data_IF_100413024825
#
_entry.id   IF_100413024825
#
_cell.length_a   1.000
_cell.length_b   1.000
_cell.length_c   1.000
_cell.angle_alpha   90.00
_cell.angle_beta   90.00
_cell.angle_gamma   90.00
#
_symmetry.space_group_name_H-M   'P 1'
#
loop_
_entity.id
_entity.type
_entity.pdbx_description
1 polymer ?
#
# COMPACT_ATOMS: atom_id res chain seq x y z
N UNK A 1 -39.86 -6.68 -16.62
CA UNK A 1 -39.32 -6.31 -15.61
C UNK A 1 -39.89 -5.02 -14.89
N UNK A 2 -39.73 -4.51 -13.66
CA UNK A 2 -40.18 -3.18 -13.55
C UNK A 2 -38.45 -2.82 -13.13
N UNK A 3 -37.67 -1.47 -13.41
CA UNK A 3 -36.66 -0.72 -13.14
C UNK A 3 -36.53 -1.03 -11.31
N UNK A 4 -37.60 -0.66 -10.83
CA UNK A 4 -37.62 -0.44 -8.78
C UNK A 4 -37.57 -2.24 -8.65
N UNK A 5 -38.19 -3.52 -9.18
CA UNK A 5 -37.80 -4.61 -8.87
C UNK A 5 -36.31 -5.18 -8.92
N UNK A 6 -35.66 -4.75 -10.10
CA UNK A 6 -34.15 -4.40 -10.16
C UNK A 6 -33.26 -3.82 -8.87
N UNK A 7 -33.62 -2.38 -8.68
CA UNK A 7 -33.26 -1.94 -7.84
C UNK A 7 -33.25 -2.40 -6.29
N UNK A 8 -34.26 -2.89 -6.23
CA UNK A 8 -34.76 -4.07 -4.53
C UNK A 8 -33.80 -5.50 -5.14
N UNK A 9 -33.82 -5.94 -5.63
CA UNK A 9 -32.74 -6.75 -5.83
C UNK A 9 -31.39 -6.45 -5.32
N UNK A 10 -30.76 -5.54 -6.14
CA UNK A 10 -29.84 -5.09 -6.21
C UNK A 10 -29.25 -4.76 -4.44
N UNK A 11 -30.48 -4.09 -4.05
CA UNK A 11 -30.03 -3.73 -2.70
C UNK A 11 -30.05 -4.74 -1.31
N UNK A 12 -30.88 -6.08 -1.85
CA UNK A 12 -30.95 -7.31 -1.46
C UNK A 12 -29.08 -7.50 -1.46
N UNK A 13 -28.39 -7.80 -2.49
CA UNK A 13 -27.21 -8.56 -2.87
C UNK A 13 -26.08 -7.27 -1.99
N UNK A 14 -26.46 -5.92 -2.15
CA UNK A 14 -25.12 -5.10 -1.21
C UNK A 14 -25.29 -5.17 0.24
N UNK A 15 -27.04 -5.41 0.68
CA UNK A 15 -27.39 -5.91 2.37
C UNK A 15 -26.76 -7.12 2.64
N UNK A 16 -26.38 -8.34 1.67
CA UNK A 16 -26.06 -9.62 2.11
C UNK A 16 -24.55 -9.60 2.13
N UNK A 17 -23.64 -8.80 1.50
CA UNK A 17 -22.43 -8.70 1.30
C UNK A 17 -21.72 -7.52 2.49
N UNK A 18 -22.39 -6.90 2.96
CA UNK A 18 -22.67 -6.53 3.93
C UNK A 18 -22.52 -7.11 5.44
N UNK A 19 -23.60 -7.97 5.35
CA UNK A 19 -23.09 -8.68 6.56
C UNK A 19 -22.15 -9.80 6.42
N UNK A 20 -21.72 -10.18 5.06
CA UNK A 20 -20.29 -11.00 5.34
C UNK A 20 -19.64 -10.63 5.80
N UNK A 21 -19.30 -9.41 5.50
CA UNK A 21 -17.95 -8.38 6.02
C UNK A 21 -18.15 -7.35 6.78
N UNK A 22 -18.90 -7.62 7.90
CA UNK A 22 -19.24 -7.15 9.02
C UNK A 22 -18.29 -7.24 10.34
N UNK A 23 -18.31 -8.81 10.41
CA UNK A 23 -16.71 -9.10 11.21
C UNK A 23 -15.28 -8.57 11.10
N UNK A 24 -15.21 -7.80 9.39
CA UNK A 24 -13.80 -7.66 8.72
C UNK A 24 -14.35 -5.73 8.80
N UNK A 25 -15.38 -5.58 9.07
CA UNK A 25 -15.44 -4.26 9.52
C UNK A 25 -14.20 -3.19 9.29
N UNK A 26 -13.46 -3.28 10.34
CA UNK A 26 -12.49 -2.70 10.90
C UNK A 26 -10.93 -2.96 10.17
N UNK A 27 -11.42 -3.96 9.60
CA UNK A 27 -9.58 -4.55 8.66
C UNK A 27 -9.39 -3.10 7.35
N UNK A 28 -8.06 -2.95 7.79
CA UNK A 28 -7.79 -2.04 6.73
C UNK A 28 -7.02 -2.65 5.31
N UNK A 29 -7.69 -1.97 4.08
CA UNK A 29 -7.81 -3.57 2.86
C UNK A 29 -6.41 -1.94 2.31
N UNK A 30 -5.63 -2.47 2.06
CA UNK A 30 -4.13 -1.36 1.37
C UNK A 30 -4.50 -2.00 0.05
N UNK A 31 -4.92 -2.75 -0.69
CA UNK A 31 -5.15 -2.13 -2.19
C UNK A 31 -5.43 -0.85 -3.13
N UNK A 32 -4.71 -0.88 -3.84
CA UNK A 32 -4.92 0.67 -4.71
C UNK A 32 -5.75 0.32 -5.30
N UNK A 33 -7.36 0.72 -5.36
CA UNK A 33 -8.37 1.09 -6.22
C UNK A 33 -8.27 2.38 -6.70
N UNK A 34 -8.73 1.55 -8.23
CA UNK A 34 -9.27 2.72 -8.97
C UNK A 34 -10.18 4.22 -8.58
N UNK A 35 -9.55 5.18 -8.33
CA UNK A 35 -10.15 6.20 -8.19
C UNK A 35 -11.47 6.68 -8.68
N UNK A 36 -11.78 6.38 -9.76
CA UNK A 36 -13.12 6.28 -9.95
C UNK A 36 -13.96 5.51 -9.49
N UNK A 37 -13.62 4.65 -8.70
CA UNK A 37 -14.21 3.65 -8.00
C UNK A 37 -14.53 4.04 -6.68
N UNK A 38 -13.33 4.45 -5.61
CA UNK A 38 -13.46 4.93 -4.58
C UNK A 38 -12.88 5.85 -4.50
N UNK A 39 -13.26 6.99 -3.24
CA UNK A 39 -12.22 8.70 -2.81
C UNK A 39 -11.13 7.76 -2.69
N UNK A 40 -10.89 6.95 -1.78
CA UNK A 40 -9.63 6.96 -1.03
C UNK A 40 -9.26 5.16 -1.07
N UNK A 41 -7.94 5.26 -0.66
CA UNK A 41 -7.27 3.76 -0.63
C UNK A 41 -6.96 3.81 1.05
N UNK A 42 -6.37 2.53 1.05
CA UNK A 42 -5.92 2.06 2.67
C UNK A 42 -6.82 2.16 3.55
N UNK A 43 -8.03 2.52 3.36
CA UNK A 43 -9.20 2.91 4.30
C UNK A 43 -9.67 1.39 4.60
N UNK A 44 -10.54 0.87 5.58
CA UNK A 44 -11.11 0.00 6.37
C UNK A 44 -12.16 -0.39 5.42
N UNK A 45 -12.44 -1.80 5.79
CA UNK A 45 -13.75 -2.09 4.28
C UNK A 45 -14.69 -1.70 5.01
N UNK A 46 -15.31 -1.29 6.53
CA UNK A 46 -16.42 -0.32 6.67
C UNK A 46 -16.46 1.05 5.90
N UNK A 47 -15.26 1.45 5.73
CA UNK A 47 -15.39 2.82 4.67
C UNK A 47 -15.74 2.61 3.32
N UNK A 48 -15.08 1.45 2.69
CA UNK A 48 -15.59 1.24 1.60
C UNK A 48 -17.22 0.48 1.08
N UNK A 49 -17.60 -0.08 2.19
CA UNK A 49 -18.79 -0.43 2.56
C UNK A 49 -19.95 0.84 2.62
N UNK A 50 -19.38 2.11 3.45
CA UNK A 50 -20.27 3.12 3.26
C UNK A 50 -20.23 3.61 1.87
N UNK A 51 -19.04 3.62 1.29
CA UNK A 51 -19.50 4.02 0.03
C UNK A 51 -19.94 3.47 -1.19
N UNK A 52 -20.18 2.11 -0.87
CA UNK A 52 -21.04 1.03 -1.76
C UNK A 52 -22.72 1.36 -1.36
N UNK A 53 -22.90 1.82 -0.14
CA UNK A 53 -24.31 2.06 0.16
C UNK A 53 -24.23 3.55 -0.22
N UNK A 54 -23.73 4.72 -0.19
CA UNK A 54 -23.69 5.79 -1.11
C UNK A 54 -24.34 5.63 -2.60
N UNK A 55 -23.36 5.09 -3.20
CA UNK A 55 -23.51 4.37 -4.57
C UNK A 55 -25.13 3.99 -4.82
N UNK A 56 -25.48 3.32 -3.95
CA UNK A 56 -26.79 2.63 -3.75
C UNK A 56 -28.20 3.70 -3.36
N UNK A 57 -28.07 3.82 -3.02
CA UNK A 57 -28.62 5.53 -2.28
C UNK A 57 -28.81 6.24 -3.65
N UNK A 58 -27.61 6.59 -4.28
CA UNK A 58 -28.19 7.34 -5.69
C UNK A 58 -28.37 6.78 -6.59
N UNK A 59 -28.49 5.25 -6.83
CA UNK A 59 -29.45 4.38 -7.91
C UNK A 59 -30.29 4.61 -7.52
N UNK A 60 -31.22 4.75 -6.03
CA UNK A 60 -32.67 4.75 -5.88
C UNK A 60 -33.01 6.37 -5.65
N UNK A 61 -32.24 7.29 -5.16
CA UNK A 61 -32.76 8.55 -5.39
C UNK A 61 -32.63 8.84 -6.90
N UNK A 62 -32.15 8.69 -7.99
CA UNK A 62 -32.14 8.83 -9.14
C UNK A 62 -33.38 8.45 -10.01
N UNK A 63 -33.90 10.07 -10.34
CA UNK A 63 -35.59 10.28 -10.79
C UNK A 63 -35.25 10.78 -12.19
N UNK A 64 -34.20 10.17 -13.06
CA UNK A 64 -33.68 10.57 -14.14
C UNK A 64 -34.26 9.38 -15.18
N UNK A 65 -34.93 10.03 -16.42
CA UNK A 65 -35.89 9.15 -17.42
C UNK A 65 -34.37 8.90 -18.48
N UNK A 66 -33.41 9.02 -18.20
CA UNK A 66 -32.25 8.34 -18.83
C UNK A 66 -31.97 7.17 -18.38
N UNK A 67 -32.31 5.84 -19.32
CA UNK A 67 -31.90 4.70 -18.76
C UNK A 67 -30.30 4.49 -18.84
N UNK A 68 -29.49 5.02 -19.33
CA UNK A 68 -27.88 5.49 -19.22
C UNK A 68 -26.96 6.10 -18.11
N UNK A 69 -27.61 6.78 -17.21
CA UNK A 69 -27.36 6.98 -16.09
C UNK A 69 -27.58 5.71 -14.71
N UNK A 70 -28.55 5.33 -15.34
CA UNK A 70 -28.76 3.89 -14.16
C UNK A 70 -27.80 2.44 -14.62
N UNK A 71 -27.79 2.64 -15.78
CA UNK A 71 -26.34 1.32 -16.17
C UNK A 71 -25.23 1.86 -16.29
N UNK A 72 -24.90 3.24 -16.10
CA UNK A 72 -23.48 3.90 -15.72
C UNK A 72 -23.45 3.51 -14.09
N UNK A 73 -24.01 3.70 -13.36
CA UNK A 73 -24.35 3.37 -11.56
C UNK A 73 -24.59 2.12 -11.39
N UNK A 74 -25.35 1.06 -12.04
CA UNK A 74 -25.15 -0.25 -11.46
C UNK A 74 -23.71 -0.96 -11.96
N UNK A 75 -23.03 -0.42 -13.15
CA UNK A 75 -21.27 -1.04 -13.82
C UNK A 75 -20.80 -0.28 -12.46
N UNK A 76 -20.57 0.68 -12.05
CA UNK A 76 -20.25 1.54 -11.25
C UNK A 76 -20.14 0.35 -9.85
N UNK A 77 -20.94 0.45 -9.62
CA UNK A 77 -21.79 -0.72 -8.24
C UNK A 77 -20.88 -1.93 -8.03
N UNK A 78 -21.39 -2.26 -9.55
CA UNK A 78 -20.67 -3.90 -9.75
C UNK A 78 -19.30 -3.81 -9.32
N UNK A 79 -18.74 -2.86 -10.12
CA UNK A 79 -17.08 -3.11 -9.91
C UNK A 79 -16.85 -2.42 -8.59
N UNK A 80 -17.49 -1.79 -7.79
CA UNK A 80 -17.06 -1.26 -6.21
C UNK A 80 -17.37 -3.20 -5.94
N UNK A 81 -18.18 -3.95 -5.98
CA UNK A 81 -18.84 -5.28 -5.17
C UNK A 81 -17.53 -6.11 -5.84
N UNK A 82 -16.70 -6.19 -7.15
CA UNK A 82 -15.81 -6.87 -7.84
C UNK A 82 -14.46 -6.49 -6.99
N UNK A 83 -14.11 -5.62 -7.41
CA UNK A 83 -13.01 -5.30 -6.41
C UNK A 83 -12.91 -5.33 -4.99
N UNK A 84 -13.70 -4.78 -4.16
CA UNK A 84 -13.89 -5.00 -3.00
C UNK A 84 -13.67 -6.55 -2.49
N UNK A 85 -14.71 -7.36 -3.10
CA UNK A 85 -14.29 -8.97 -2.36
C UNK A 85 -13.40 -9.63 -3.11
N UNK A 86 -12.65 -9.10 -4.38
CA UNK A 86 -11.50 -9.60 -4.53
C UNK A 86 -10.20 -9.41 -3.68
N UNK A 87 -10.08 -7.97 -3.71
CA UNK A 87 -9.43 -7.60 -2.21
C UNK A 87 -9.54 -8.43 -1.19
N UNK A 88 -10.48 -8.47 -0.51
CA UNK A 88 -10.73 -9.43 0.57
C UNK A 88 -10.68 -11.31 0.25
N UNK A 89 -10.83 -11.68 -0.98
CA UNK A 89 -10.88 -13.24 -1.30
C UNK A 89 -8.90 -13.20 -1.24
N UNK A 90 -8.24 -12.28 -1.92
CA UNK A 90 -7.08 -12.57 -2.02
C UNK A 90 -6.61 -12.41 -0.87
N UNK A 91 -7.11 -11.84 0.72
CA UNK A 91 -6.70 -11.67 2.06
C UNK A 91 -7.12 -13.13 2.69
N UNK A 92 -7.63 -13.70 2.09
CA UNK A 92 -8.39 -14.83 2.79
C UNK A 92 -7.25 -16.16 2.17
N UNK A 93 -7.51 -16.17 0.96
CA UNK A 93 -6.19 -16.72 0.64
C UNK A 93 -4.78 -16.88 0.92
N UNK A 94 -4.37 -15.26 1.29
CA UNK A 94 -2.92 -15.58 2.02
C UNK A 94 -2.73 -16.45 3.41
N UNK A 95 -3.99 -16.30 4.02
CA UNK A 95 -4.04 -16.53 5.23
C UNK A 95 -4.16 -18.28 5.52
N UNK A 96 -5.11 -18.58 4.18
CA UNK A 96 -5.29 -20.39 4.10
C UNK A 96 -4.12 -20.80 3.27
N UNK A 97 -3.58 -19.98 2.56
CA UNK A 97 -2.36 -20.55 1.77
C UNK A 97 -0.98 -20.58 2.70
N UNK A 98 -1.03 -20.77 3.89
CA UNK A 98 0.40 -21.18 5.15
C UNK A 98 0.73 -22.23 4.36
N UNK A 99 -0.46 -23.46 3.82
CA UNK A 99 0.35 -25.02 3.49
C UNK A 99 0.07 -24.98 2.08
N UNK A 100 1.58 -25.60 1.75
CA UNK A 100 1.28 -26.20 0.56
C UNK A 100 1.73 -24.99 -0.52
N UNK A 101 2.92 -24.56 -0.55
CA UNK A 101 3.74 -24.89 -1.86
C UNK A 101 3.55 -24.90 -3.11
N UNK A 102 4.95 -24.09 -3.88
CA UNK A 102 5.67 -23.68 -4.71
C UNK A 102 6.77 -22.72 -4.43
N UNK A 103 8.05 -22.88 -4.91
CA UNK A 103 9.37 -22.32 -4.35
C UNK A 103 9.21 -20.78 -4.94
N UNK A 104 8.78 -20.19 -4.49
CA UNK A 104 9.50 -18.81 -3.91
C UNK A 104 9.86 -18.71 -2.50
N UNK A 105 11.08 -18.64 -2.19
CA UNK A 105 11.42 -18.59 -1.36
C UNK A 105 11.51 -17.35 -0.91
N UNK A 106 10.21 -16.86 0.49
CA UNK A 106 10.23 -15.89 1.03
C UNK A 106 11.62 -15.19 1.46
N UNK A 107 12.22 -14.47 0.18
CA UNK A 107 13.30 -13.22 0.41
C UNK A 107 12.10 -12.80 1.69
N UNK A 108 12.78 -13.38 3.07
CA UNK A 108 12.68 -12.40 4.43
C UNK A 108 13.30 -11.32 3.88
N UNK A 109 12.45 -10.45 3.44
CA UNK A 109 12.92 -8.95 3.66
C UNK A 109 13.01 -9.13 5.13
N UNK A 110 14.26 -8.61 5.51
CA UNK A 110 14.51 -8.99 7.36
C UNK A 110 13.48 -7.95 7.56
N UNK A 111 12.47 -8.45 8.06
CA UNK A 111 11.27 -7.08 9.28
C UNK A 111 13.19 -6.31 9.65
N UNK A 112 13.31 -5.13 9.18
CA UNK A 112 13.98 -4.60 9.89
C UNK A 112 14.13 -4.79 11.34
N UNK A 113 14.64 -5.40 12.22
CA UNK A 113 15.38 -5.65 13.28
C UNK A 113 16.21 -5.09 13.56
N UNK A 114 17.14 -4.21 12.91
CA UNK A 114 17.91 -3.20 13.04
C UNK A 114 17.44 -2.12 14.16
N UNK A 115 16.51 -1.78 13.92
CA UNK A 115 16.21 -0.63 15.20
C UNK A 115 16.06 -1.65 16.44
N UNK A 116 16.09 -2.76 16.84
CA UNK A 116 15.83 -3.61 18.16
C UNK A 116 17.24 -4.15 18.43
N UNK A 117 18.33 -3.86 17.72
CA UNK A 117 20.18 -4.13 17.82
C UNK A 117 20.30 -2.97 18.91
N UNK A 118 21.27 -3.39 19.28
CA UNK A 118 22.07 -2.05 20.09
C UNK A 118 22.58 -1.06 19.49
N UNK A 119 22.63 0.37 19.95
CA UNK A 119 22.77 1.42 19.10
C UNK A 119 24.16 1.44 18.53
N UNK A 120 25.16 0.63 18.80
CA UNK A 120 26.61 0.19 18.17
C UNK A 120 26.14 -0.63 16.51
N UNK A 121 25.44 -1.67 17.19
CA UNK A 121 25.74 -2.84 15.78
C UNK A 121 24.57 -2.25 14.91
N UNK A 122 23.36 -1.46 15.26
CA UNK A 122 22.72 -0.67 14.49
C UNK A 122 23.22 0.50 13.69
N UNK A 123 24.27 1.67 14.31
CA UNK A 123 25.15 1.80 13.68
C UNK A 123 26.05 0.98 12.16
N UNK A 124 26.61 -0.11 12.67
CA UNK A 124 27.37 -0.55 11.37
C UNK A 124 26.36 -1.15 10.71
N UNK A 125 25.18 -1.26 10.79
CA UNK A 125 23.88 -1.82 9.89
C UNK A 125 23.68 -0.95 9.19
N UNK A 126 23.92 1.09 9.83
CA UNK A 126 23.01 1.88 8.70
C UNK A 126 24.52 2.17 7.55
N UNK A 127 25.57 1.84 8.29
CA UNK A 127 27.14 2.23 7.75
C UNK A 127 27.04 0.89 5.86
N UNK A 128 26.66 0.05 6.48
CA UNK A 128 26.24 -1.04 5.11
C UNK A 128 25.04 -1.12 4.50
N UNK A 129 24.10 -0.21 4.88
CA UNK A 129 22.95 0.23 3.97
C UNK A 129 23.31 1.51 3.17
N UNK A 130 24.01 2.14 3.53
CA UNK A 130 24.41 3.45 2.94
C UNK A 130 25.68 3.33 1.88
N UNK A 131 26.47 2.19 2.23
CA UNK A 131 27.40 1.76 1.01
C UNK A 131 26.60 0.98 -0.44
N UNK A 132 25.46 -0.01 0.41
CA UNK A 132 24.41 -0.49 -0.68
C UNK A 132 24.04 0.61 -1.77
N UNK A 133 23.26 1.48 -0.79
CA UNK A 133 22.60 2.81 -1.85
C UNK A 133 23.30 3.31 -2.47
N UNK A 134 24.96 3.73 -2.30
CA UNK A 134 25.62 4.59 -3.47
C UNK A 134 25.92 3.81 -4.36
N UNK A 135 26.21 2.43 -4.14
CA UNK A 135 26.60 1.29 -4.98
C UNK A 135 25.39 1.62 -6.32
N UNK A 136 24.09 1.40 -5.95
CA UNK A 136 22.57 1.12 -6.41
C UNK A 136 22.72 2.55 -7.17
N UNK A 137 23.25 4.14 -6.49
CA UNK A 137 23.06 4.93 -7.28
C UNK A 137 23.89 5.00 -8.70
N UNK A 138 25.12 4.66 -8.27
CA UNK A 138 26.49 5.25 -9.17
C UNK A 138 25.32 4.16 -10.58
N UNK A 139 25.38 2.90 -10.24
CA UNK A 139 24.82 2.01 -10.94
C UNK A 139 23.55 2.68 -12.05
N UNK A 140 22.93 3.66 -11.23
CA UNK A 140 21.63 3.93 -12.01
C UNK A 140 22.69 5.63 -12.95
N UNK A 141 23.52 5.81 -12.23
CA UNK A 141 24.15 6.89 -12.62
C UNK A 141 25.09 6.59 -13.94
N UNK A 142 25.40 5.19 -14.42
CA UNK A 142 26.13 4.92 -15.64
C UNK A 142 24.91 4.31 -16.65
N UNK A 143 23.69 3.73 -16.46
CA UNK A 143 22.96 3.40 -16.91
C UNK A 143 22.54 4.77 -17.80
N UNK A 144 21.87 5.20 -16.75
CA UNK A 144 21.13 6.65 -17.81
C UNK A 144 22.56 7.28 -18.72
N UNK A 145 23.80 7.47 -18.34
CA UNK A 145 24.51 7.45 -19.26
C UNK A 145 25.10 6.56 -20.20
N UNK A 146 24.37 5.66 -19.93
CA UNK A 146 24.73 4.50 -21.23
C UNK A 146 23.47 4.13 -21.86
N UNK A 147 22.56 4.38 -21.50
CA UNK A 147 21.10 4.13 -22.43
C UNK A 147 21.13 5.14 -23.75
N UNK A 148 21.13 4.25 -24.56
CA UNK A 148 20.19 4.87 -26.20
C UNK A 148 19.24 5.69 -26.47
N UNK A 149 18.17 4.60 -25.40
CA UNK A 149 16.81 6.08 -25.81
C UNK A 149 16.84 6.85 -24.62
N UNK A 150 16.38 7.95 -24.89
CA UNK A 150 16.33 9.24 -24.26
C UNK A 150 15.00 8.32 -22.76
N UNK A 151 14.35 8.28 -23.03
CA UNK A 151 12.96 8.21 -22.36
C UNK A 151 13.48 7.09 -21.21
N UNK A 152 14.32 6.14 -21.41
CA UNK A 152 14.89 4.92 -20.48
C UNK A 152 16.09 6.03 -19.39
N UNK A 153 16.81 7.00 -20.00
CA UNK A 153 17.87 7.66 -19.54
C UNK A 153 17.25 8.94 -18.41
N UNK A 154 16.15 8.82 -18.44
CA UNK A 154 14.90 9.92 -17.82
C UNK A 154 14.33 8.96 -16.73
N UNK A 155 14.13 7.77 -17.00
CA UNK A 155 13.50 6.51 -15.73
C UNK A 155 14.71 6.14 -14.49
N UNK A 156 16.18 5.70 -15.26
CA UNK A 156 17.06 5.69 -14.60
C UNK A 156 17.72 7.04 -13.87
N UNK A 157 17.79 8.21 -14.39
CA UNK A 157 17.45 9.52 -13.38
C UNK A 157 16.71 9.52 -12.12
N UNK A 158 15.26 9.45 -12.61
CA UNK A 158 14.37 9.22 -11.53
C UNK A 158 14.66 8.71 -10.07
N UNK A 159 15.37 7.50 -11.11
CA UNK A 159 15.17 6.20 -9.88
C UNK A 159 16.74 6.70 -9.23
N UNK A 160 17.97 7.13 -9.32
CA UNK A 160 19.00 7.90 -8.81
C UNK A 160 18.48 8.89 -7.69
N UNK A 161 17.78 9.93 -8.17
CA UNK A 161 17.40 10.79 -7.48
C UNK A 161 16.39 9.92 -6.49
N UNK A 162 16.20 9.18 -6.30
CA UNK A 162 15.11 8.60 -5.09
C UNK A 162 16.61 7.74 -4.32
N UNK A 163 17.19 7.21 -4.71
CA UNK A 163 18.49 6.65 -3.81
C UNK A 163 19.15 7.77 -3.48
N UNK A 164 19.27 8.94 -4.01
CA UNK A 164 19.93 10.16 -3.58
C UNK A 164 19.49 10.49 -2.29
N UNK A 165 17.80 10.74 -1.95
CA UNK A 165 16.86 10.76 -1.41
C UNK A 165 17.06 9.95 0.26
N UNK A 166 17.00 8.63 -0.33
CA UNK A 166 17.30 7.14 1.12
C UNK A 166 18.50 7.48 1.58
N UNK A 167 19.51 7.53 0.82
CA UNK A 167 20.90 8.18 0.97
C UNK A 167 21.03 9.31 2.36
N UNK A 168 20.68 10.70 1.61
CA UNK A 168 20.30 11.50 2.81
C UNK A 168 19.59 11.38 4.31
N UNK A 169 18.28 10.36 3.90
CA UNK A 169 17.94 9.81 5.45
C UNK A 169 18.66 9.08 6.23
N UNK A 170 19.39 8.23 5.67
CA UNK A 170 20.27 7.19 6.08
C UNK A 170 21.33 7.89 6.79
N UNK A 171 22.05 8.92 6.22
CA UNK A 171 22.92 9.89 7.15
C UNK A 171 22.13 10.69 8.21
N UNK A 172 21.48 11.24 8.29
CA UNK A 172 20.62 11.72 8.97
C UNK A 172 20.23 11.19 10.19
N UNK A 173 19.90 9.43 9.66
CA UNK A 173 19.66 9.23 11.15
C UNK A 173 21.20 8.40 11.48
N UNK A 174 22.48 8.41 11.03
CA UNK A 174 23.55 8.11 11.09
C UNK A 174 24.32 8.78 12.61
N UNK A 175 23.92 10.09 12.16
CA UNK A 175 24.27 11.62 12.77
C UNK A 175 23.57 11.64 13.96
N UNK A 176 22.30 11.57 14.12
CA UNK A 176 21.58 11.64 15.22
C UNK A 176 22.02 10.19 16.02
N UNK A 177 22.44 9.16 15.27
CA UNK A 177 22.30 7.69 16.22
C UNK A 177 24.10 7.73 17.04
N UNK A 178 24.94 8.53 16.16
CA UNK A 178 26.23 8.73 16.97
C UNK A 178 26.73 10.06 17.76
N UNK A 179 25.39 11.23 17.65
CA UNK A 179 25.60 11.60 18.65
C UNK A 179 24.63 11.23 19.83
N UNK A 180 23.63 10.32 20.27
CA UNK A 180 23.15 9.78 21.17
C UNK A 180 24.50 9.12 21.75
N UNK A 181 25.34 8.06 21.13
CA UNK A 181 25.90 7.50 21.41
C UNK A 181 27.26 7.98 22.28
N UNK A 182 27.45 9.40 21.67
CA UNK A 182 28.59 10.25 22.14
C UNK A 182 28.05 10.45 23.42
N UNK A 183 26.64 11.43 23.86
CA UNK A 183 26.15 11.83 24.81
C UNK A 183 26.14 10.44 26.02
N UNK A 184 25.95 9.59 25.42
CA UNK A 184 25.42 8.40 26.48
C UNK A 184 27.26 7.97 27.06
N UNK A 185 28.22 7.98 26.28
CA UNK A 185 29.53 7.70 26.74
C UNK A 185 29.64 8.84 27.50
N UNK A 186 29.67 10.26 27.05
CA UNK A 186 29.98 11.58 27.97
C UNK A 186 29.37 11.29 29.61
N UNK A 187 28.07 10.59 29.53
CA UNK A 187 27.31 10.62 31.06
C UNK A 187 28.08 9.01 31.81
N UNK A 188 28.12 7.76 30.93
CA UNK A 188 29.00 6.81 31.77
C UNK A 188 30.53 7.48 32.39
N UNK A 189 30.81 8.40 31.75
CA UNK A 189 32.37 9.27 32.21
C UNK A 189 32.24 10.02 32.67
N UNK A 190 31.26 10.48 33.44
CA UNK A 190 31.22 11.53 34.40
C UNK A 190 30.37 10.82 35.50
N UNK A 191 30.22 9.19 35.70
CA UNK A 191 29.62 8.62 37.16
C UNK A 191 30.49 7.99 37.59
N UNK A 192 32.02 8.33 37.50
CA UNK A 192 33.04 7.02 37.58
C UNK A 192 34.14 8.36 38.72
#
# INVERSE_FOLDING_TARGET
MTIQLLIQRLEQKVQHLYQDYLPQREEKIFARFDRSLFSEHGQTVGFYLTELNQTLDKIKMLESDIPTHYAYLAERLVAQCTVLSEALARKKNTLNTQSSSAIFAPVKSPQHNIHRLPPRERLEKYYEALEKLNKLYQEQCDLARTSPLPDDAILHTQLAERYKQRHQKCQDAIYLLEEYLAFKEEQENHTL
#
